data_IF_301779798194
#
_entry.id   IF_301779798194
#
_cell.length_a   1.000
_cell.length_b   1.000
_cell.length_c   1.000
_cell.angle_alpha   90.00
_cell.angle_beta   90.00
_cell.angle_gamma   90.00
#
_symmetry.space_group_name_H-M   'P 1'
#
loop_
_entity.id
_entity.type
_entity.pdbx_description
1 polymer ?
#
# COMPACT_ATOMS: atom_id res chain seq x y z
N UNK A 1 -15.79 -36.98 -2.72
CA UNK A 1 -15.01 -37.19 -4.10
C UNK A 1 -13.80 -36.92 -2.63
N UNK A 2 -12.83 -37.59 -2.51
CA UNK A 2 -11.58 -37.74 -1.99
C UNK A 2 -10.94 -36.98 -2.88
N UNK A 3 -9.92 -35.83 -2.99
CA UNK A 3 -9.22 -35.36 -3.37
C UNK A 3 -7.55 -35.45 -3.31
N UNK A 4 -6.83 -36.24 -4.46
CA UNK A 4 -5.46 -37.01 -4.24
C UNK A 4 -4.87 -36.13 -3.78
N UNK A 5 -3.45 -36.50 -3.02
CA UNK A 5 -2.16 -35.45 -2.40
C UNK A 5 -2.04 -34.46 -3.90
N UNK A 6 -1.70 -35.16 -4.58
CA UNK A 6 -0.96 -34.29 -6.01
C UNK A 6 -2.29 -32.65 -5.95
N UNK A 7 -3.54 -33.14 -5.78
CA UNK A 7 -4.95 -31.76 -6.15
C UNK A 7 -4.67 -31.09 -5.52
N UNK A 8 -4.08 -31.68 -3.92
CA UNK A 8 -4.29 -30.54 -2.72
C UNK A 8 -3.01 -29.93 -2.53
N UNK A 9 -1.86 -30.46 -3.11
CA UNK A 9 -0.38 -29.88 -3.39
C UNK A 9 -0.52 -28.46 -4.46
N UNK A 10 -1.48 -28.82 -5.21
CA UNK A 10 -1.87 -27.88 -6.52
C UNK A 10 -2.30 -26.59 -6.52
N UNK A 11 -3.46 -26.82 -5.24
CA UNK A 11 -4.50 -25.93 -5.03
C UNK A 11 -3.82 -24.96 -4.37
N UNK A 12 -2.59 -25.43 -3.31
CA UNK A 12 -2.20 -24.54 -2.11
C UNK A 12 -1.60 -23.63 -2.85
N UNK A 13 -0.15 -24.63 -4.27
CA UNK A 13 0.46 -24.15 -4.43
C UNK A 13 -0.15 -22.92 -5.92
N UNK A 14 -1.65 -22.95 -6.22
CA UNK A 14 -2.34 -21.66 -6.86
C UNK A 14 -2.47 -20.75 -5.85
N UNK A 15 -2.88 -21.24 -4.57
CA UNK A 15 -3.41 -20.20 -3.44
C UNK A 15 -2.18 -19.26 -2.80
N UNK A 16 -0.73 -19.87 -3.03
CA UNK A 16 0.18 -18.96 -2.52
C UNK A 16 0.20 -17.79 -3.63
N UNK A 17 0.12 -18.47 -4.80
CA UNK A 17 0.82 -17.54 -6.39
C UNK A 17 0.21 -16.49 -6.23
N UNK A 18 -1.40 -16.92 -5.88
CA UNK A 18 -2.32 -15.56 -5.78
C UNK A 18 -2.77 -14.66 -4.71
N UNK A 19 -2.20 -15.13 -4.01
CA UNK A 19 -2.26 -14.01 -2.81
C UNK A 19 -0.53 -13.33 -2.72
N UNK A 20 0.66 -13.79 -3.71
CA UNK A 20 1.26 -13.18 -4.21
C UNK A 20 1.56 -12.09 -5.00
N UNK A 21 0.47 -12.24 -5.87
CA UNK A 21 0.26 -11.53 -6.82
C UNK A 21 -0.61 -10.20 -6.47
N UNK A 22 -1.74 -10.77 -5.17
CA UNK A 22 -2.65 -9.08 -5.06
C UNK A 22 -1.62 -8.57 -4.32
N UNK A 23 -0.13 -9.10 -3.41
CA UNK A 23 0.52 -8.27 -2.26
C UNK A 23 1.56 -7.52 -3.58
N UNK A 24 1.91 -7.82 -4.56
CA UNK A 24 2.71 -7.26 -5.52
C UNK A 24 1.97 -6.11 -6.57
N UNK A 25 0.70 -6.56 -6.64
CA UNK A 25 -0.37 -5.43 -7.13
C UNK A 25 -0.75 -4.09 -5.68
N UNK A 26 -0.53 -4.45 -4.36
CA UNK A 26 -0.79 -3.92 -3.78
C UNK A 26 0.22 -2.62 -3.55
N UNK A 27 1.41 -3.12 -3.79
CA UNK A 27 3.00 -2.62 -3.65
C UNK A 27 3.35 -2.05 -4.90
N UNK A 28 2.84 -2.13 -6.40
CA UNK A 28 2.74 -1.48 -7.64
C UNK A 28 2.18 0.04 -7.09
N UNK A 29 0.92 -0.24 -6.85
CA UNK A 29 -0.44 0.60 -6.24
C UNK A 29 -0.04 1.78 -5.26
N UNK A 30 0.84 1.29 -4.29
CA UNK A 30 1.28 1.92 -3.00
C UNK A 30 2.39 2.53 -3.77
N UNK A 31 3.64 2.15 -4.64
CA UNK A 31 4.67 3.05 -5.55
C UNK A 31 3.86 4.33 -6.23
N UNK A 32 2.72 3.83 -6.97
CA UNK A 32 2.59 4.60 -7.88
C UNK A 32 1.99 5.39 -7.36
N UNK A 33 1.13 5.57 -5.92
CA UNK A 33 0.67 6.56 -4.97
C UNK A 33 1.87 7.65 -4.83
N UNK A 34 2.31 7.10 -4.08
CA UNK A 34 3.83 7.81 -3.79
C UNK A 34 4.55 8.59 -4.94
N UNK A 35 4.84 7.73 -5.93
CA UNK A 35 5.72 8.96 -6.97
C UNK A 35 4.48 9.52 -7.94
N UNK A 36 3.04 9.49 -7.57
CA UNK A 36 1.81 10.21 -8.12
C UNK A 36 1.93 11.75 -7.13
N UNK A 37 2.20 11.58 -5.62
CA UNK A 37 2.07 12.39 -4.81
C UNK A 37 3.22 13.48 -4.51
N UNK A 38 5.09 12.96 -5.75
CA UNK A 38 5.93 13.60 -5.38
C UNK A 38 6.10 14.30 -6.49
N UNK A 39 5.51 13.69 -7.70
CA UNK A 39 5.43 14.38 -9.24
C UNK A 39 4.52 15.26 -9.23
N UNK A 40 3.21 15.73 -8.63
CA UNK A 40 2.65 16.65 -8.58
C UNK A 40 2.63 17.45 -7.28
N UNK A 41 3.57 17.75 -6.49
CA UNK A 41 4.03 17.74 -5.45
C UNK A 41 3.33 19.33 -5.51
N UNK A 42 3.62 20.58 -6.16
CA UNK A 42 3.90 21.67 -6.33
C UNK A 42 2.21 22.15 -6.96
N UNK A 43 1.25 21.42 -7.05
CA UNK A 43 0.46 21.44 -8.06
C UNK A 43 -0.75 20.97 -6.65
N UNK A 44 -0.18 19.94 -5.50
CA UNK A 44 -1.33 19.45 -4.78
C UNK A 44 -2.14 20.35 -3.75
N UNK A 45 -3.68 20.16 -4.57
CA UNK A 45 -4.30 21.12 -3.62
C UNK A 45 -4.57 19.83 -2.37
N UNK A 46 -5.37 20.61 -1.29
CA UNK A 46 -6.31 19.51 -0.53
C UNK A 46 -7.31 18.39 -0.80
N UNK A 47 -7.94 18.71 -2.18
CA UNK A 47 -8.87 17.71 -2.98
C UNK A 47 -7.94 17.03 -3.45
N UNK A 48 -6.88 17.33 -4.29
CA UNK A 48 -6.12 16.09 -4.79
C UNK A 48 -5.36 14.81 -3.64
N UNK A 49 -5.15 15.26 -2.41
CA UNK A 49 -4.60 14.98 -1.49
C UNK A 49 -5.41 13.99 -1.13
N UNK A 50 -6.48 14.47 -0.33
CA UNK A 50 -7.45 13.50 -0.42
C UNK A 50 -8.56 12.68 -1.13
N UNK A 51 -8.43 12.70 -2.23
CA UNK A 51 -9.02 11.69 -3.34
C UNK A 51 -7.93 10.66 -3.31
N UNK A 52 -6.37 11.23 -3.62
CA UNK A 52 -5.51 10.13 -3.86
C UNK A 52 -5.41 9.29 -2.51
N UNK A 53 -5.49 9.61 -1.00
CA UNK A 53 -5.63 8.92 -0.52
C UNK A 53 -6.90 7.92 0.00
N UNK A 54 -8.04 8.60 -0.39
CA UNK A 54 -8.91 7.80 -0.34
C UNK A 54 -9.08 7.03 -1.54
N UNK A 55 -8.56 7.01 -2.52
CA UNK A 55 -8.53 6.43 -3.99
C UNK A 55 -7.66 4.59 -3.11
N UNK A 56 -6.58 4.99 -2.21
CA UNK A 56 -5.29 4.54 -1.73
C UNK A 56 -6.12 3.49 -0.72
N UNK A 57 -6.93 4.15 0.33
CA UNK A 57 -7.63 3.32 1.59
C UNK A 57 -8.63 2.23 0.70
N UNK A 58 -9.60 3.35 -0.18
CA UNK A 58 -10.37 1.64 -0.79
C UNK A 58 -9.82 0.89 -1.18
N UNK A 59 -8.60 1.08 -1.98
CA UNK A 59 -7.99 0.16 -2.72
C UNK A 59 -7.19 -1.08 -1.50
N UNK A 60 -6.63 -0.67 -0.45
CA UNK A 60 -5.53 -1.66 0.32
C UNK A 60 -7.15 -2.00 0.50
N UNK A 61 -8.15 -1.37 1.24
CA UNK A 61 -9.26 -2.45 2.01
C UNK A 61 -10.00 -3.22 1.07
N UNK A 62 -10.39 -2.97 -0.32
CA UNK A 62 -10.14 -4.25 -1.32
C UNK A 62 -9.22 -5.22 -1.52
N UNK A 63 -7.88 -5.13 -1.03
CA UNK A 63 -7.04 -6.52 -1.52
C UNK A 63 -7.03 -7.17 0.27
N UNK A 64 -7.02 -6.18 1.36
CA UNK A 64 -7.39 -6.81 2.40
C UNK A 64 -8.30 -8.00 2.75
N UNK A 65 -9.56 -7.66 2.37
CA UNK A 65 -10.88 -8.17 2.00
C UNK A 65 -10.45 -9.63 1.10
N UNK A 66 -9.96 -9.41 0.13
CA UNK A 66 -9.64 -10.74 -0.71
C UNK A 66 -8.51 -11.57 0.06
N UNK A 67 -7.38 -10.70 0.73
CA UNK A 67 -6.53 -11.62 2.08
C UNK A 67 -7.49 -12.22 2.96
N UNK A 68 -8.51 -12.30 3.83
CA UNK A 68 -9.29 -12.30 4.18
C UNK A 68 -9.71 -13.56 3.76
N UNK A 69 -10.76 -13.36 2.58
CA UNK A 69 -11.37 -14.09 2.17
C UNK A 69 -10.23 -15.62 1.89
N UNK A 70 -9.54 -15.54 1.38
CA UNK A 70 -8.56 -16.39 1.19
C UNK A 70 -8.01 -16.82 1.89
N UNK A 71 -7.84 -16.02 3.21
CA UNK A 71 -7.73 -17.40 4.38
C UNK A 71 -7.79 -18.55 4.48
N UNK A 72 -9.30 -18.26 5.22
CA UNK A 72 -10.39 -19.42 5.61
C UNK A 72 -10.21 -20.70 4.56
N UNK A 73 -9.99 -20.68 2.76
CA UNK A 73 -9.64 -21.49 1.94
C UNK A 73 -8.48 -22.10 2.24
N UNK A 74 -7.65 -21.71 2.15
CA UNK A 74 -6.41 -22.11 2.12
C UNK A 74 -5.99 -22.89 3.83
N UNK A 75 -6.33 -22.52 5.07
CA UNK A 75 -6.68 -23.06 6.34
C UNK A 75 -7.03 -24.45 6.35
N UNK A 76 -8.33 -24.55 5.26
CA UNK A 76 -8.66 -25.76 5.16
C UNK A 76 -8.19 -26.60 3.92
N UNK A 77 -7.15 -26.37 3.17
CA UNK A 77 -5.99 -27.25 2.17
C UNK A 77 -5.45 -27.74 2.88
N UNK A 78 -4.92 -26.83 3.83
CA UNK A 78 -3.49 -27.05 4.81
C UNK A 78 -3.62 -27.71 5.92
N UNK A 79 -5.33 -28.11 6.50
CA UNK A 79 -5.38 -29.16 7.86
C UNK A 79 -5.90 -30.55 6.55
N UNK A 80 -6.33 -30.36 5.02
CA UNK A 80 -6.40 -31.85 4.90
C UNK A 80 -5.09 -32.14 4.60
N UNK A 81 -3.74 -31.07 4.03
CA UNK A 81 -2.92 -31.86 3.68
C UNK A 81 -1.58 -32.34 5.00
N UNK A 82 -2.18 -31.46 6.35
CA UNK A 82 -1.58 -32.27 7.71
C UNK A 82 -2.46 -33.53 7.84
N UNK A 83 -3.25 -33.82 7.60
CA UNK A 83 -4.00 -34.48 8.24
C UNK A 83 -3.47 -35.91 7.34
N UNK A 84 -3.07 -35.91 6.11
CA UNK A 84 -2.31 -36.92 5.64
C UNK A 84 -0.74 -37.26 5.38
N UNK A 85 -0.15 -36.01 6.03
CA UNK A 85 1.35 -36.62 6.02
C UNK A 85 2.04 -36.61 7.76
N UNK A 86 0.55 -36.49 8.72
CA UNK A 86 1.31 -36.20 10.12
C UNK A 86 1.84 -35.05 10.54
N UNK A 87 1.61 -34.27 11.63
CA UNK A 87 2.13 -33.53 12.23
C UNK A 87 3.70 -33.43 11.99
N UNK A 88 4.30 -32.35 11.00
CA UNK A 88 5.46 -32.34 10.95
C UNK A 88 5.71 -31.09 10.59
N UNK A 89 5.91 -29.59 11.13
CA UNK A 89 6.60 -28.52 11.28
C UNK A 89 6.08 -27.50 10.61
N UNK A 90 5.52 -27.26 9.70
CA UNK A 90 4.90 -26.41 8.99
C UNK A 90 4.16 -25.05 9.47
N UNK A 91 3.49 -24.92 10.69
CA UNK A 91 2.28 -24.32 11.42
C UNK A 91 2.80 -23.17 11.61
N UNK A 92 4.40 -23.29 12.04
CA UNK A 92 4.87 -21.85 12.79
C UNK A 92 5.21 -20.98 11.71
N UNK A 93 6.14 -21.51 11.38
CA UNK A 93 6.68 -20.84 9.49
C UNK A 93 5.68 -19.91 8.56
N UNK A 94 4.24 -20.87 9.00
CA UNK A 94 3.47 -20.04 8.20
C UNK A 94 2.84 -18.93 8.84
N UNK A 95 2.99 -19.31 10.32
CA UNK A 95 2.13 -17.98 11.06
C UNK A 95 3.08 -17.04 10.96
N UNK A 96 4.62 -16.95 10.99
CA UNK A 96 5.41 -15.97 10.43
C UNK A 96 4.96 -14.76 9.46
N UNK A 97 5.05 -15.73 8.02
CA UNK A 97 5.01 -15.46 7.01
C UNK A 97 3.71 -14.58 6.87
N UNK A 98 3.05 -15.23 7.55
CA UNK A 98 1.41 -14.15 7.62
C UNK A 98 1.49 -13.12 7.98
N UNK A 99 2.30 -12.84 9.39
CA UNK A 99 2.38 -12.01 10.49
C UNK A 99 2.78 -10.78 9.66
N UNK A 100 4.05 -11.46 8.62
CA UNK A 100 4.80 -10.02 8.15
C UNK A 100 4.25 -9.94 6.67
N UNK A 101 3.45 -10.28 6.15
CA UNK A 101 2.49 -9.74 4.96
C UNK A 101 1.71 -9.02 5.76
N UNK A 102 1.01 -8.93 6.55
CA UNK A 102 0.25 -8.26 7.28
C UNK A 102 1.25 -6.55 7.84
N UNK A 103 1.86 -6.74 9.01
CA UNK A 103 2.74 -5.71 9.21
C UNK A 103 3.35 -4.84 7.56
N UNK A 104 3.49 -5.48 6.35
CA UNK A 104 3.96 -4.85 5.53
C UNK A 104 3.24 -4.12 4.83
N UNK A 105 1.58 -4.90 4.90
CA UNK A 105 0.39 -3.94 4.26
C UNK A 105 -0.22 -2.57 5.38
N UNK A 106 0.58 -2.90 7.05
CA UNK A 106 0.13 -1.51 7.72
C UNK A 106 0.80 -0.74 7.80
N UNK A 107 2.09 -1.34 7.82
CA UNK A 107 3.58 0.02 7.78
C UNK A 107 2.95 0.64 6.62
N UNK A 108 2.95 0.24 5.51
CA UNK A 108 3.11 0.64 3.72
C UNK A 108 1.99 1.54 3.65
N UNK A 109 0.73 0.79 4.35
CA UNK A 109 -0.21 2.33 3.84
C UNK A 109 0.01 3.36 5.12
N UNK A 110 0.34 3.45 6.46
CA UNK A 110 0.60 4.29 7.25
C UNK A 110 1.61 5.03 6.76
N UNK A 111 2.79 4.60 6.18
CA UNK A 111 3.64 5.65 5.87
C UNK A 111 3.45 5.98 4.34
N UNK A 112 2.66 5.83 3.27
CA UNK A 112 2.21 6.32 2.04
C UNK A 112 1.11 7.10 2.84
N UNK A 113 0.43 7.55 3.64
CA UNK A 113 -0.85 8.57 3.98
C UNK A 113 0.21 9.86 4.30
N UNK A 114 0.61 8.72 5.39
CA UNK A 114 2.24 10.28 5.98
C UNK A 114 3.01 11.00 4.93
N UNK A 115 3.35 10.16 3.94
CA UNK A 115 4.02 10.69 2.82
C UNK A 115 3.21 11.65 1.58
N UNK A 116 2.16 11.13 1.60
CA UNK A 116 1.06 12.08 0.82
C UNK A 116 0.56 13.31 1.33
N UNK A 117 0.65 13.60 3.06
CA UNK A 117 0.51 14.36 4.13
C UNK A 117 1.35 15.07 3.71
N UNK A 118 2.81 14.48 4.13
CA UNK A 118 3.82 15.76 3.98
C UNK A 118 4.11 16.27 3.03
N UNK A 119 4.06 16.01 1.72
CA UNK A 119 4.02 16.51 0.47
C UNK A 119 2.89 17.84 0.20
N UNK A 120 1.70 17.42 0.79
CA UNK A 120 1.12 18.53 0.63
C UNK A 120 1.09 19.34 1.32
N UNK A 121 1.81 19.71 3.14
CA UNK A 121 2.44 20.08 3.48
C UNK A 121 3.26 21.25 3.53
N UNK A 122 4.30 20.66 2.86
CA UNK A 122 5.59 20.95 2.17
C UNK A 122 5.40 21.99 0.98
N UNK A 123 4.71 21.66 0.03
CA UNK A 123 4.15 22.52 -1.27
C UNK A 123 3.62 24.22 -0.59
N UNK A 124 2.86 24.00 0.40
CA UNK A 124 2.45 24.60 1.54
C UNK A 124 3.42 26.23 1.71
N UNK A 125 4.61 25.36 2.59
CA UNK A 125 5.07 26.59 3.25
C UNK A 125 6.29 27.26 2.14
N UNK A 126 6.17 26.47 0.89
CA UNK A 126 6.86 27.59 -0.24
C UNK A 126 6.25 28.66 -0.64
N UNK A 127 5.23 28.29 -1.10
CA UNK A 127 3.97 29.50 -1.38
C UNK A 127 3.55 30.56 -0.55
N UNK A 128 3.87 29.87 0.96
CA UNK A 128 3.70 31.20 1.73
C UNK A 128 5.03 32.20 1.93
N UNK A 129 6.35 31.71 1.61
CA UNK A 129 7.65 32.49 1.86
C UNK A 129 7.70 33.47 1.03
N UNK A 130 7.31 32.77 -0.59
CA UNK A 130 7.59 34.13 -1.74
C UNK A 130 6.93 35.11 -1.68
N UNK A 131 5.49 35.69 -1.04
CA UNK A 131 4.74 36.65 -0.81
C UNK A 131 5.30 37.86 -0.15
N UNK A 132 6.27 37.78 1.05
CA UNK A 132 7.02 38.68 1.23
C UNK A 132 8.53 39.52 1.47
N UNK A 133 8.81 38.83 -0.16
CA UNK A 133 9.66 39.67 -0.14
C UNK A 133 9.89 40.76 -1.43
N UNK A 134 8.80 41.23 -2.14
CA UNK A 134 9.27 42.44 -2.79
C UNK A 134 9.05 43.82 -2.55
N UNK A 135 10.70 44.26 -2.43
CA UNK A 135 10.83 45.87 -1.90
C UNK A 135 10.09 46.41 -3.07
N UNK A 136 9.56 47.36 -2.28
CA UNK A 136 8.62 48.61 -2.60
C UNK A 136 10.01 49.29 -3.73
N UNK A 137 10.33 49.14 -4.77
CA UNK A 137 10.83 49.64 -5.82
C UNK A 137 10.87 51.20 -5.55
N UNK A 138 11.75 51.80 -5.52
CA UNK A 138 11.85 53.45 -5.36
C UNK A 138 12.29 53.32 -6.41
N UNK A 139 10.72 54.20 -7.26
CA UNK A 139 11.27 55.19 -8.73
C UNK A 139 11.65 56.72 -8.24
N UNK A 140 12.83 56.55 -8.22
CA UNK A 140 13.47 57.75 -7.98
C UNK A 140 13.19 58.80 -10.17
N UNK A 141 11.95 59.38 -9.72
CA UNK A 141 11.74 60.24 -11.02
C UNK A 141 13.04 61.04 -11.47
N UNK A 142 13.91 61.30 -12.49
CA UNK A 142 14.19 62.43 -12.95
C UNK A 142 13.84 63.64 -12.91
N UNK A 143 14.15 64.51 -11.86
CA UNK A 143 13.99 66.18 -12.55
C UNK A 143 14.76 66.56 -13.10
N UNK A 144 14.19 67.13 -14.66
CA UNK A 144 15.22 68.10 -15.33
C UNK A 144 15.28 69.24 -14.78
#
# INVERSE_FOLDING_TARGET
MELTYFELLQMVDVSINRLESLFQFWLSATFAAIVASHLAWDKLTKIYGGMLSSLHLIFTFSVIVRMIAWRDTRQSYFAALSAIQGEQGGAGMMSLINNSIWATVLLGTIATMVFIWHSYLTSKQDLGSGSNGEPAGSHSEPTL
#
